data_IF_615539575151
#
_entry.id   IF_615539575151
#
_cell.length_a   1.000
_cell.length_b   1.000
_cell.length_c   1.000
_cell.angle_alpha   90.00
_cell.angle_beta   90.00
_cell.angle_gamma   90.00
#
_symmetry.space_group_name_H-M   'P 1'
#
loop_
_entity.id
_entity.type
_entity.pdbx_description
1 polymer ?
#
# COMPACT_ATOMS: atom_id res chain seq x y z
N UNK A 1 6.53 19.15 3.21
CA UNK A 1 5.27 18.81 2.85
C UNK A 1 5.24 16.87 2.81
N UNK A 2 4.33 16.48 2.69
CA UNK A 2 3.60 15.12 2.94
C UNK A 2 3.13 15.09 2.19
N UNK A 3 2.70 13.94 2.07
CA UNK A 3 2.11 13.09 0.76
C UNK A 3 2.07 11.88 1.16
N UNK A 4 0.30 11.44 0.88
CA UNK A 4 -0.58 10.15 0.94
C UNK A 4 -0.47 9.47 -0.35
N UNK A 5 0.47 8.50 -0.41
CA UNK A 5 0.13 7.45 -1.51
C UNK A 5 -0.67 6.23 -1.02
N UNK A 6 -1.58 5.78 -2.05
CA UNK A 6 -2.63 4.93 -1.75
C UNK A 6 -1.42 3.51 -2.52
N UNK A 7 -0.33 3.46 -2.02
CA UNK A 7 0.85 2.33 -2.23
C UNK A 7 1.34 2.12 -1.19
N UNK A 8 2.02 0.88 -0.99
CA UNK A 8 3.83 0.65 -0.41
C UNK A 8 4.38 1.19 -1.13
N UNK A 9 5.15 2.16 -0.82
CA UNK A 9 6.62 2.71 -1.51
C UNK A 9 7.42 1.88 -1.04
N UNK A 10 8.82 1.51 -1.22
CA UNK A 10 9.10 1.90 -2.80
C UNK A 10 8.87 0.66 -3.48
N UNK A 11 8.12 -0.43 -3.39
CA UNK A 11 7.13 -1.41 -4.07
C UNK A 11 6.57 -0.92 -5.49
N UNK A 12 5.37 -0.61 -4.66
CA UNK A 12 4.34 0.02 -5.16
C UNK A 12 4.12 1.62 -5.38
N UNK A 13 4.76 2.45 -6.49
CA UNK A 13 4.50 3.72 -6.86
C UNK A 13 3.81 4.11 -8.10
N UNK A 14 3.34 5.07 -8.00
CA UNK A 14 2.46 5.69 -9.25
C UNK A 14 1.08 5.53 -9.40
N UNK A 15 0.55 4.44 -10.63
CA UNK A 15 -0.61 4.54 -10.49
C UNK A 15 -1.40 2.91 -10.17
N UNK A 16 -2.67 3.20 -9.80
CA UNK A 16 -3.62 1.82 -9.72
C UNK A 16 -2.49 0.79 -8.41
N UNK A 17 -1.80 1.87 -7.64
CA UNK A 17 -1.19 0.84 -6.81
C UNK A 17 -1.81 0.34 -5.61
N UNK A 18 -3.15 0.30 -5.37
CA UNK A 18 -3.61 -0.86 -4.74
C UNK A 18 -4.33 -2.01 -5.51
N UNK A 19 -4.16 -2.08 -6.48
CA UNK A 19 -4.25 -3.34 -7.67
C UNK A 19 -3.43 -4.04 -7.93
N UNK A 20 -2.29 -3.18 -8.35
CA UNK A 20 -0.98 -4.29 -8.68
C UNK A 20 -0.70 -5.37 -7.42
N UNK A 21 -0.67 -5.20 -5.96
CA UNK A 21 -0.53 -5.85 -4.99
C UNK A 21 -1.12 -7.88 -5.34
N UNK A 22 -2.32 -7.16 -5.65
CA UNK A 22 -3.74 -8.29 -5.87
C UNK A 22 -3.12 -9.42 -7.34
N UNK A 23 -2.84 -8.34 -8.47
CA UNK A 23 -2.32 -8.67 -9.24
C UNK A 23 -1.21 -9.64 -9.66
N UNK A 24 -0.09 -9.30 -8.92
CA UNK A 24 1.02 -9.94 -8.23
C UNK A 24 1.21 -10.86 -6.89
N UNK A 25 -0.45 -11.37 -6.37
CA UNK A 25 -0.44 -12.25 -5.37
C UNK A 25 -0.21 -12.29 -4.29
N UNK A 26 0.35 -10.61 -3.81
CA UNK A 26 1.09 -9.91 -2.81
C UNK A 26 0.07 -9.05 -2.06
N UNK A 27 -1.43 -9.50 -1.88
CA UNK A 27 -2.64 -8.70 -1.16
C UNK A 27 -2.31 -7.93 0.16
N UNK A 28 -1.20 -8.78 0.66
CA UNK A 28 -0.75 -8.08 1.90
C UNK A 28 0.39 -7.27 1.75
N UNK A 29 0.99 -6.96 0.32
CA UNK A 29 1.59 -5.58 -0.01
C UNK A 29 0.33 -4.25 -0.32
N UNK A 30 -0.98 -4.96 -0.26
CA UNK A 30 -1.78 -3.20 -0.42
C UNK A 30 -1.53 -2.35 1.16
N UNK A 31 -1.59 -1.50 0.68
CA UNK A 31 -1.67 -0.29 2.00
C UNK A 31 -1.50 1.03 1.35
N UNK A 32 -0.94 1.84 2.11
CA UNK A 32 -0.48 3.24 2.07
C UNK A 32 0.76 4.20 2.61
N UNK A 33 1.42 5.04 2.23
CA UNK A 33 2.74 5.64 2.73
C UNK A 33 2.24 6.53 2.52
N UNK A 34 3.14 7.52 3.99
CA UNK A 34 3.27 8.68 4.24
C UNK A 34 4.88 9.60 3.55
N UNK A 35 4.51 10.11 3.04
CA UNK A 35 6.26 10.33 2.61
C UNK A 35 6.83 11.83 2.32
N UNK A 36 7.21 12.75 1.63
CA UNK A 36 8.10 13.68 1.70
C UNK A 36 7.51 14.10 0.14
N UNK A 37 7.13 14.91 -0.45
CA UNK A 37 6.91 15.41 -2.30
C UNK A 37 8.79 15.62 -2.57
N UNK A 38 8.61 15.08 -3.50
CA UNK A 38 9.47 15.28 -3.60
C UNK A 38 9.37 15.49 -5.71
N UNK A 39 10.54 15.71 -6.53
CA UNK A 39 10.23 15.88 -8.13
C UNK A 39 9.75 14.97 -8.69
N UNK A 40 10.44 13.30 -7.92
CA UNK A 40 10.34 11.49 -8.82
C UNK A 40 8.85 11.19 -7.67
N UNK A 41 8.10 10.70 -8.59
CA UNK A 41 6.47 10.05 -7.90
C UNK A 41 7.22 8.73 -6.93
N UNK A 42 6.38 9.42 -6.19
CA UNK A 42 6.49 8.67 -4.26
C UNK A 42 7.76 8.19 -4.18
N UNK A 43 8.74 8.86 -4.42
CA UNK A 43 9.98 8.88 -4.12
C UNK A 43 11.05 9.40 -2.77
N UNK A 44 10.22 10.34 -2.49
CA UNK A 44 10.26 11.03 -0.84
C UNK A 44 10.89 9.59 0.43
N UNK A 45 10.92 10.41 0.92
CA UNK A 45 11.29 10.00 2.50
C UNK A 45 10.07 9.52 3.07
N UNK A 46 10.05 8.35 3.83
CA UNK A 46 8.97 7.54 4.56
C UNK A 46 8.91 8.13 5.86
N UNK A 47 7.88 8.40 6.26
CA UNK A 47 7.34 8.95 7.45
C UNK A 47 7.00 7.62 7.47
N UNK A 48 5.89 7.14 7.51
CA UNK A 48 4.70 6.27 8.02
C UNK A 48 4.45 5.38 6.79
N UNK A 49 4.04 3.89 6.97
CA UNK A 49 3.14 3.17 6.39
C UNK A 49 1.96 2.11 6.90
N UNK A 50 1.00 2.62 6.49
CA UNK A 50 -0.33 1.67 6.90
C UNK A 50 -0.58 0.71 5.77
N UNK A 51 -0.86 -0.35 6.42
CA UNK A 51 -1.40 -1.71 6.22
C UNK A 51 -2.71 -1.92 6.67
N UNK A 52 -3.82 -2.58 6.03
CA UNK A 52 -5.02 -2.92 6.53
C UNK A 52 -5.26 -4.65 7.07
N UNK A 53 -6.10 -4.99 8.77
CA UNK A 53 -6.06 -6.37 8.65
C UNK A 53 -6.68 -7.49 7.16
N UNK A 54 -6.41 -8.02 6.60
CA UNK A 54 -6.49 -9.23 6.07
C UNK A 54 -7.77 -10.24 6.49
N UNK A 55 -8.89 -9.82 5.98
CA UNK A 55 -9.57 -10.55 7.10
C UNK A 55 -10.43 -12.01 5.59
N UNK A 56 -11.13 -12.85 6.10
CA UNK A 56 -11.46 -14.10 4.94
C UNK A 56 -12.45 -13.28 4.19
N UNK A 57 -13.02 -13.48 3.35
CA UNK A 57 -14.24 -12.94 2.43
C UNK A 57 -13.52 -11.38 1.58
N UNK A 58 -12.58 -11.08 2.59
CA UNK A 58 -11.93 -9.61 1.25
C UNK A 58 -11.92 -9.90 0.44
N UNK A 59 -12.84 -8.91 -0.92
CA UNK A 59 -12.26 -8.93 -2.20
C UNK A 59 -11.46 -7.53 -1.93
N UNK A 60 -10.99 -6.89 -3.45
CA UNK A 60 -9.42 -5.93 -3.34
C UNK A 60 -10.24 -4.45 -3.16
N UNK A 61 -11.68 -4.50 -3.68
CA UNK A 61 -12.65 -3.32 -2.95
C UNK A 61 -12.65 -2.72 -1.20
N UNK A 62 -12.61 -4.07 -0.60
CA UNK A 62 -12.70 -4.12 0.77
C UNK A 62 -11.62 -3.87 1.42
N UNK A 63 -10.39 -4.19 1.09
CA UNK A 63 -8.84 -3.99 1.22
C UNK A 63 -8.60 -2.97 0.64
N UNK A 64 -8.60 -2.04 -0.35
CA UNK A 64 -8.84 -0.90 -0.55
C UNK A 64 -9.18 0.38 0.83
N UNK A 65 -10.56 0.17 0.53
CA UNK A 65 -11.73 0.71 1.73
C UNK A 65 -10.70 0.84 2.82
N UNK A 66 -10.16 -0.37 3.63
CA UNK A 66 -9.88 -0.80 4.99
C UNK A 66 -8.31 -0.36 4.72
N UNK A 67 -7.74 -0.23 3.80
CA UNK A 67 -6.41 1.39 3.89
C UNK A 67 -6.52 2.25 3.94
N UNK A 68 -7.67 2.96 3.22
CA UNK A 68 -7.97 4.32 3.31
C UNK A 68 -8.64 4.66 4.78
N UNK A 69 -9.51 3.85 5.39
CA UNK A 69 -9.38 3.58 6.39
C UNK A 69 -8.19 3.83 7.72
N UNK A 70 -7.69 3.16 8.09
CA UNK A 70 -6.41 2.65 8.81
C UNK A 70 -5.16 3.98 8.29
N UNK A 71 -4.88 4.34 7.13
CA UNK A 71 -4.59 5.29 6.86
C UNK A 71 -4.72 7.22 7.64
N UNK A 72 -6.03 6.71 7.08
CA UNK A 72 -6.93 8.12 7.85
C UNK A 72 -6.63 7.97 9.24
N UNK A 73 -6.69 7.04 10.24
CA UNK A 73 -6.47 6.90 11.66
C UNK A 73 -5.27 6.97 12.21
N UNK A 74 -4.97 6.31 11.19
CA UNK A 74 -3.28 6.79 11.86
C UNK A 74 -2.68 7.74 11.36
N UNK A 75 -2.96 8.47 10.27
CA UNK A 75 -2.49 10.05 10.07
C UNK A 75 -3.07 10.94 11.24
N UNK A 76 -4.28 10.79 11.75
CA UNK A 76 -4.66 11.76 13.08
C UNK A 76 -4.12 11.68 13.87
N UNK A 77 -3.19 10.68 14.52
CA UNK A 77 -2.61 10.15 15.80
C UNK A 77 -1.48 11.31 15.35
N UNK A 78 -0.60 10.60 13.91
CA UNK A 78 0.65 11.30 13.71
C UNK A 78 0.57 12.63 13.89
N UNK A 79 -0.44 13.69 13.26
CA UNK A 79 -0.79 14.85 13.04
C UNK A 79 -0.81 15.46 15.02
N UNK A 80 -1.66 14.52 15.92
CA UNK A 80 -1.94 14.95 17.02
C UNK A 80 -0.25 14.92 17.37
N UNK A 81 0.27 14.52 17.04
CA UNK A 81 1.97 13.89 17.91
C UNK A 81 2.76 14.85 17.22
N UNK A 82 2.89 15.75 15.96
CA UNK A 82 3.21 17.00 15.46
C UNK A 82 2.86 18.16 16.09
N UNK A 83 1.69 19.13 16.31
CA UNK A 83 1.11 19.37 16.90
C UNK A 83 1.61 19.53 18.58
N UNK A 84 2.27 18.78 19.20
CA UNK A 84 2.70 18.28 20.42
C UNK A 84 4.03 18.79 20.37
N UNK A 85 4.66 18.72 19.32
CA UNK A 85 6.18 19.19 18.71
C UNK A 85 6.98 18.48 18.98
N UNK A 86 6.49 16.68 18.27
CA UNK A 86 6.97 15.31 18.68
C UNK A 86 7.84 15.62 16.82
N UNK A 87 9.19 15.58 16.83
CA UNK A 87 9.83 14.84 15.73
C UNK A 87 9.76 13.39 15.19
N UNK A 88 10.14 13.25 13.96
CA UNK A 88 10.01 11.88 13.28
C UNK A 88 11.30 11.77 12.51
N UNK A 89 11.91 10.56 12.54
CA UNK A 89 12.82 10.08 11.51
C UNK A 89 12.30 9.88 10.37
N UNK A 90 12.60 10.55 9.45
CA UNK A 90 12.31 9.82 7.92
C UNK A 90 13.14 8.73 7.27
N UNK A 91 12.37 7.60 6.85
CA UNK A 91 13.55 6.86 6.40
C UNK A 91 13.64 6.82 4.56
N UNK A 92 14.91 6.69 4.29
CA UNK A 92 15.19 7.35 2.56
C UNK A 92 14.35 5.36 2.06
N UNK A 93 14.27 5.55 0.60
CA UNK A 93 13.68 4.49 -0.11
C UNK A 93 15.10 3.85 -0.43
N UNK A 94 15.83 2.81 0.02
CA UNK A 94 16.80 1.79 -0.31
C UNK A 94 16.73 1.43 -2.17
N UNK A 95 15.28 1.69 -2.29
CA UNK A 95 15.12 0.94 -3.72
C UNK A 95 14.39 1.84 -4.87
N UNK A 96 14.51 1.60 -5.88
CA UNK A 96 13.67 2.67 -6.71
C UNK A 96 12.19 2.11 -6.81
N UNK A 97 12.22 0.51 -6.47
CA UNK A 97 10.65 -0.16 -6.44
C UNK A 97 10.51 0.13 -7.82
N UNK A 98 9.29 -0.67 -8.79
CA UNK A 98 8.33 -0.15 -9.74
C UNK A 98 7.25 1.18 -9.97
N UNK A 99 7.57 1.96 -10.82
CA UNK A 99 6.92 3.23 -11.02
C UNK A 99 5.63 2.48 -12.36
N UNK A 100 4.34 2.22 -11.70
CA UNK A 100 3.51 1.64 -12.42
C UNK A 100 2.93 3.35 -12.98
N UNK A 101 2.80 3.40 -14.68
CA UNK A 101 1.96 4.44 -15.24
C UNK A 101 0.60 3.89 -15.29
N UNK A 102 -0.36 4.99 -15.93
CA UNK A 102 -1.82 4.72 -15.86
C UNK A 102 -1.90 3.93 -17.18
N UNK A 103 -1.02 4.17 -17.79
CA UNK A 103 -1.11 3.08 -19.50
C UNK A 103 -0.53 2.02 -19.34
N UNK A 104 0.05 1.48 -18.05
CA UNK A 104 0.21 -0.17 -17.33
C UNK A 104 -1.19 -0.99 -17.47
N UNK A 105 -1.95 0.21 -16.85
CA UNK A 105 -3.26 -0.52 -16.26
C UNK A 105 -3.68 -0.96 -17.53
N UNK A 106 -4.44 -2.35 -17.56
CA UNK A 106 -5.12 -2.44 -18.90
C UNK A 106 -6.46 -3.69 -18.27
N UNK A 107 -7.94 -3.00 -18.95
CA UNK A 107 -8.63 -4.11 -18.34
C UNK A 107 -8.56 -5.67 -18.67
N UNK A 108 -7.62 -6.06 -19.37
CA UNK A 108 -7.47 -7.64 -19.10
C UNK A 108 -6.80 -8.01 -18.04
N UNK A 109 -6.08 -7.11 -17.51
CA UNK A 109 -5.67 -7.09 -15.81
C UNK A 109 -6.30 -7.42 -14.41
N UNK A 110 -7.86 -7.30 -15.22
CA UNK A 110 -8.67 -7.38 -14.24
C UNK A 110 -9.23 -8.62 -13.83
N UNK A 111 -8.79 -9.74 -15.27
CA UNK A 111 -9.45 -11.11 -15.00
C UNK A 111 -8.54 -11.87 -14.28
N UNK A 112 -7.51 -11.61 -13.98
CA UNK A 112 -6.96 -12.41 -12.92
C UNK A 112 -7.85 -12.49 -11.73
N UNK A 113 -8.16 -11.12 -11.44
CA UNK A 113 -8.71 -10.98 -10.05
C UNK A 113 -10.31 -11.51 -9.50
N UNK A 114 -10.83 -11.20 -11.18
CA UNK A 114 -12.51 -11.42 -11.11
C UNK A 114 -12.33 -12.87 -11.62
N UNK A 115 -12.01 -13.35 -12.85
CA UNK A 115 -12.49 -14.74 -13.75
C UNK A 115 -11.45 -15.65 -12.99
N UNK A 116 -10.60 -15.69 -12.50
CA UNK A 116 -9.70 -16.70 -12.31
C UNK A 116 -9.19 -16.96 -10.29
N UNK A 117 -9.83 -16.00 -9.99
CA UNK A 117 -9.77 -16.02 -8.20
C UNK A 117 -10.65 -15.68 -7.79
N UNK A 118 -12.20 -15.21 -8.32
CA UNK A 118 -13.21 -14.93 -7.77
C UNK A 118 -13.63 -13.88 -6.92
N UNK A 119 -12.55 -12.99 -6.94
CA UNK A 119 -11.98 -11.86 -6.09
C UNK A 119 -11.67 -12.54 -5.02
N UNK A 120 -11.10 -13.72 -4.87
CA UNK A 120 -11.12 -14.10 -3.42
C UNK A 120 -9.68 -14.35 -3.37
N UNK A 121 -8.51 -13.55 -3.42
CA UNK A 121 -7.03 -13.59 -3.81
C UNK A 121 -6.36 -13.14 -2.01
N UNK A 122 -6.90 -12.54 -1.60
CA UNK A 122 -7.58 -12.61 0.19
C UNK A 122 -7.41 -14.42 0.71
N UNK A 123 -8.45 -14.72 0.47
CA UNK A 123 -9.06 -16.11 0.98
C UNK A 123 -7.50 -17.27 0.52
N UNK A 124 -6.98 -17.00 -0.45
CA UNK A 124 -5.58 -17.82 -0.93
C UNK A 124 -4.46 -17.63 -0.18
N UNK A 125 -4.09 -16.25 0.26
CA UNK A 125 -2.90 -15.57 0.58
C UNK A 125 -3.11 -16.40 2.15
N UNK A 126 -4.52 -16.21 2.82
CA UNK A 126 -4.49 -16.49 4.19
C UNK A 126 -4.60 -17.95 4.32
N UNK A 127 -5.06 -18.68 3.41
CA UNK A 127 -5.05 -20.35 3.41
C UNK A 127 -3.59 -20.56 2.92
N UNK A 128 -2.41 -19.76 3.00
CA UNK A 128 -0.77 -20.30 2.79
C UNK A 128 -0.70 -20.69 0.78
N UNK A 129 -1.45 -20.23 0.21
CA UNK A 129 -1.07 -21.04 -0.77
C UNK A 129 -0.66 -19.93 -2.01
N UNK A 130 -0.36 -18.71 -2.08
CA UNK A 130 0.40 -17.61 -2.25
C UNK A 130 1.78 -17.82 -1.64
N UNK A 131 2.40 -16.51 -2.08
CA UNK A 131 3.93 -16.64 -1.79
C UNK A 131 3.84 -15.79 -0.53
N UNK A 132 5.09 -16.08 0.24
CA UNK A 132 5.02 -15.40 1.81
C UNK A 132 5.85 -14.18 2.27
N UNK A 133 5.63 -13.68 0.69
CA UNK A 133 7.33 -12.51 1.18
C UNK A 133 6.43 -11.52 2.06
N UNK A 134 7.00 -10.52 2.91
CA UNK A 134 6.26 -9.76 3.72
C UNK A 134 6.96 -8.52 3.88
N UNK A 135 6.13 -7.55 3.57
CA UNK A 135 6.51 -5.73 3.50
C UNK A 135 7.58 -5.42 4.60
N UNK A 136 8.57 -5.20 4.79
CA UNK A 136 9.09 -4.59 6.47
C UNK A 136 8.87 -2.95 6.34
N UNK A 137 7.82 -2.73 6.79
CA UNK A 137 7.40 -1.30 7.42
C UNK A 137 8.17 -0.20 8.27
N UNK A 138 8.04 0.61 7.43
CA UNK A 138 8.16 1.71 8.59
C UNK A 138 7.24 2.65 9.18
N UNK A 139 7.06 2.29 10.38
CA UNK A 139 6.06 2.80 11.59
C UNK A 139 6.33 3.61 12.63
N UNK A 140 5.58 4.36 12.96
CA UNK A 140 5.78 5.89 14.08
C UNK A 140 4.65 5.83 14.68
N UNK A 141 3.66 5.11 14.28
CA UNK A 141 2.37 5.07 15.71
C UNK A 141 1.80 3.96 15.76
#
# INVERSE_FOLDING_TARGET
MLNLHLGLSPWYRGAATLFWPFYFLEPNYAGATFHQITAAPDAGAILHQSTPVLEIGDGIHDVAAKTVEIATLEFRSILEQIITGKEFDLEQQKSNGKLFLSADFKPAHLRLVYDEFDNRIVDEYLAGSLGGRIPKLKRVV
#
